data_IF_273826959756
#
_entry.id   IF_273826959756
#
_cell.length_a   1.000
_cell.length_b   1.000
_cell.length_c   1.000
_cell.angle_alpha   90.00
_cell.angle_beta   90.00
_cell.angle_gamma   90.00
#
_symmetry.space_group_name_H-M   'P 1'
#
loop_
_entity.id
_entity.type
_entity.pdbx_description
1 polymer ?
#
# COMPACT_ATOMS: atom_id res chain seq x y z
N UNK A 1 -10.33 -7.92 15.73
CA UNK A 1 -9.12 -7.01 15.85
C UNK A 1 -8.42 -6.57 14.45
N UNK A 2 -8.76 -5.93 13.98
CA UNK A 2 -8.44 -5.36 12.33
C UNK A 2 -6.80 -5.07 12.05
N UNK A 3 -6.87 -6.44 11.56
CA UNK A 3 -5.60 -5.87 11.18
C UNK A 3 -4.96 -5.00 10.52
N UNK A 4 -4.02 -4.42 10.66
CA UNK A 4 -3.81 -3.21 9.76
C UNK A 4 -3.20 -3.57 8.78
N UNK A 5 -3.59 -2.86 7.35
CA UNK A 5 -3.75 -3.26 6.06
C UNK A 5 -2.12 -2.89 5.85
N UNK A 6 -1.32 -3.71 5.08
CA UNK A 6 0.06 -3.79 4.92
C UNK A 6 0.12 -2.86 3.73
N UNK A 7 0.24 -2.01 3.74
CA UNK A 7 0.67 -0.89 2.14
C UNK A 7 1.53 -1.36 1.46
N UNK A 8 1.80 -1.87 0.04
CA UNK A 8 2.51 -1.74 -0.92
C UNK A 8 2.43 -3.35 -1.37
N UNK A 9 4.07 -3.70 -2.53
CA UNK A 9 3.80 -5.50 -2.87
C UNK A 9 3.67 -6.44 -1.82
N UNK A 10 3.54 -6.11 -0.71
CA UNK A 10 3.53 -7.16 0.24
C UNK A 10 2.22 -7.80 0.54
N UNK A 11 0.79 -6.82 -0.11
CA UNK A 11 -0.44 -7.24 0.30
C UNK A 11 -0.82 -8.77 -0.08
N UNK A 12 -0.89 -8.73 -1.81
CA UNK A 12 -1.29 -10.37 -1.55
C UNK A 12 0.11 -11.33 -1.50
N UNK A 13 0.85 -10.91 -0.99
CA UNK A 13 1.98 -12.19 -0.13
C UNK A 13 1.62 -11.96 1.12
N UNK A 14 1.42 -11.45 2.21
CA UNK A 14 0.85 -11.15 3.27
C UNK A 14 -0.44 -12.67 2.97
N UNK A 15 -1.62 -12.26 2.39
CA UNK A 15 -2.67 -13.57 2.23
C UNK A 15 -2.45 -14.96 2.09
N UNK A 16 -0.92 -14.99 1.60
CA UNK A 16 -0.52 -16.28 1.74
C UNK A 16 0.43 -16.64 2.95
N UNK A 17 1.66 -15.74 3.64
CA UNK A 17 1.85 -15.57 4.73
C UNK A 17 1.31 -16.73 5.84
N UNK A 18 2.12 -17.65 6.56
CA UNK A 18 1.80 -18.26 7.87
C UNK A 18 1.68 -17.33 8.51
N UNK A 19 0.76 -17.84 10.03
CA UNK A 19 0.97 -17.17 10.82
C UNK A 19 2.01 -16.30 11.86
N UNK A 20 3.13 -17.40 11.88
CA UNK A 20 4.49 -17.38 12.23
C UNK A 20 4.94 -15.86 10.96
N UNK A 21 5.15 -16.00 9.76
CA UNK A 21 5.73 -15.06 8.78
C UNK A 21 4.55 -13.52 9.12
N UNK A 22 3.41 -13.94 9.15
CA UNK A 22 2.86 -12.15 9.68
C UNK A 22 2.88 -11.41 10.95
N UNK A 23 3.43 -12.57 12.08
CA UNK A 23 3.30 -12.11 13.52
C UNK A 23 5.27 -11.61 13.41
N UNK A 24 5.88 -12.29 12.43
CA UNK A 24 7.60 -11.67 12.04
C UNK A 24 7.48 -10.21 11.19
N UNK A 25 6.42 -10.12 10.29
CA UNK A 25 6.22 -9.11 9.44
C UNK A 25 5.65 -8.06 10.48
N UNK A 26 4.72 -8.14 11.81
CA UNK A 26 4.17 -7.37 12.42
C UNK A 26 5.81 -6.88 13.47
N UNK A 27 6.52 -7.55 13.82
CA UNK A 27 7.31 -7.16 15.04
C UNK A 27 8.20 -6.29 13.72
N UNK A 28 8.72 -6.86 12.63
CA UNK A 28 9.44 -5.98 11.66
C UNK A 28 8.83 -4.49 11.74
N UNK A 29 7.64 -4.61 11.59
CA UNK A 29 6.98 -3.03 11.22
C UNK A 29 7.23 -2.32 12.43
N UNK A 30 6.43 -2.70 13.53
CA UNK A 30 6.71 -2.13 15.04
C UNK A 30 8.23 -1.74 15.20
N UNK A 31 9.03 -2.45 15.34
CA UNK A 31 10.90 -2.02 15.23
C UNK A 31 11.26 -0.74 14.13
N UNK A 32 10.27 -0.89 12.97
CA UNK A 32 10.88 0.03 12.30
C UNK A 32 10.52 1.79 11.63
N UNK A 33 8.92 1.39 12.40
CA UNK A 33 8.03 2.55 11.95
C UNK A 33 8.55 3.69 11.91
N UNK A 34 9.46 3.91 12.80
CA UNK A 34 10.06 5.41 13.00
C UNK A 34 11.00 5.67 12.34
N UNK A 35 11.77 5.05 11.09
CA UNK A 35 12.40 4.64 10.31
C UNK A 35 11.55 5.81 8.83
N UNK A 36 12.54 7.21 8.20
CA UNK A 36 11.40 7.65 7.39
C UNK A 36 11.19 6.45 6.08
N UNK A 37 10.07 6.77 5.12
CA UNK A 37 9.82 5.92 4.20
C UNK A 37 10.93 5.01 3.33
N UNK A 38 11.79 6.00 2.55
CA UNK A 38 12.61 5.04 1.76
C UNK A 38 13.61 4.24 2.84
N UNK A 39 13.76 4.67 3.69
CA UNK A 39 14.68 3.36 4.28
C UNK A 39 13.96 2.68 5.03
N UNK A 40 12.85 2.66 5.51
CA UNK A 40 11.43 1.71 5.53
C UNK A 40 11.20 0.77 4.60
N UNK A 41 11.16 1.00 3.29
CA UNK A 41 11.20 0.24 2.27
C UNK A 41 12.39 -0.35 2.07
N UNK A 42 13.51 0.09 2.10
CA UNK A 42 14.67 -1.12 1.88
C UNK A 42 14.81 -1.74 2.37
N UNK A 43 14.77 -1.31 3.88
CA UNK A 43 14.84 -2.05 5.23
C UNK A 43 13.67 -3.65 5.06
N UNK A 44 12.78 -3.28 4.42
CA UNK A 44 11.66 -4.70 4.30
C UNK A 44 12.10 -5.37 3.27
N UNK A 45 11.98 -4.21 2.02
CA UNK A 45 12.70 -5.59 0.81
C UNK A 45 14.16 -6.32 1.10
N UNK A 46 15.03 -5.58 2.34
CA UNK A 46 16.60 -6.16 2.21
C UNK A 46 16.66 -7.30 3.32
N UNK A 47 15.79 -7.09 4.49
CA UNK A 47 15.86 -7.78 5.80
C UNK A 47 14.62 -9.02 6.14
N UNK A 48 13.48 -8.42 5.35
CA UNK A 48 12.06 -9.50 5.61
C UNK A 48 12.22 -10.04 4.29
N UNK A 49 11.77 -9.17 3.17
CA UNK A 49 11.36 -10.35 1.86
C UNK A 49 12.21 -10.80 1.66
N UNK A 50 13.64 -11.08 1.84
CA UNK A 50 14.91 -11.63 1.47
C UNK A 50 14.72 -13.25 2.27
N UNK A 51 13.91 -13.14 3.68
CA UNK A 51 13.68 -14.43 4.01
C UNK A 51 12.64 -14.70 4.22
N UNK A 52 11.61 -14.82 3.17
CA UNK A 52 10.81 -15.07 2.42
C UNK A 52 10.56 -16.37 1.49
N UNK A 53 10.26 -17.63 1.72
CA UNK A 53 10.14 -18.74 0.42
C UNK A 53 10.05 -17.95 -0.65
N UNK A 54 11.02 -18.77 -1.80
CA UNK A 54 10.85 -18.36 -3.21
C UNK A 54 9.74 -17.68 -3.67
N UNK A 55 8.82 -19.03 -3.53
CA UNK A 55 7.66 -18.39 -4.04
C UNK A 55 6.47 -17.28 -3.58
N UNK A 56 6.97 -16.71 -2.18
CA UNK A 56 6.20 -15.35 -1.82
C UNK A 56 7.17 -14.64 -2.34
N UNK A 57 8.23 -14.50 -2.44
CA UNK A 57 9.32 -13.55 -3.01
C UNK A 57 8.79 -13.60 -4.45
N UNK A 58 8.63 -13.95 -5.38
CA UNK A 58 7.89 -14.04 -6.62
C UNK A 58 6.80 -12.81 -6.49
N UNK A 59 5.98 -13.75 -5.74
CA UNK A 59 4.67 -12.68 -5.32
C UNK A 59 5.09 -11.65 -5.00
N UNK A 60 5.73 -11.20 -4.17
CA UNK A 60 6.26 -9.71 -3.96
C UNK A 60 6.78 -9.10 -5.36
N UNK A 61 7.31 -9.42 -5.98
CA UNK A 61 8.12 -9.51 -7.36
C UNK A 61 7.31 -8.68 -8.18
N UNK A 62 6.16 -9.86 -8.32
CA UNK A 62 4.84 -9.77 -9.35
C UNK A 62 3.98 -8.46 -9.28
N UNK A 63 3.89 -8.76 -7.84
CA UNK A 63 3.47 -7.35 -6.98
C UNK A 63 3.80 -5.73 -7.63
N UNK A 64 5.17 -6.04 -7.35
CA UNK A 64 5.80 -4.88 -7.39
C UNK A 64 5.86 -4.43 -8.90
N UNK A 65 6.00 -5.13 -9.86
CA UNK A 65 5.82 -4.98 -11.23
C UNK A 65 4.40 -4.78 -11.27
N UNK A 66 3.20 -5.13 -10.92
CA UNK A 66 2.04 -4.47 -11.33
C UNK A 66 2.00 -3.24 -10.77
N UNK A 67 2.55 -2.88 -9.68
CA UNK A 67 2.14 -1.81 -8.99
C UNK A 67 2.89 -0.79 -10.08
N UNK A 68 3.52 -0.84 -10.39
CA UNK A 68 4.74 0.00 -11.04
C UNK A 68 3.75 0.78 -12.11
N UNK A 69 3.81 -0.78 -13.11
CA UNK A 69 2.93 -0.74 -14.30
C UNK A 69 1.31 -0.04 -14.77
N UNK A 70 0.52 -0.22 -12.94
CA UNK A 70 -0.64 0.55 -12.63
C UNK A 70 -0.84 1.67 -12.46
N UNK A 71 0.89 2.32 -11.95
CA UNK A 71 1.11 3.80 -11.72
C UNK A 71 0.90 4.23 -12.90
N UNK A 72 1.43 3.69 -13.80
CA UNK A 72 1.61 4.40 -14.84
C UNK A 72 0.11 4.60 -15.91
N UNK A 73 -1.01 3.64 -15.59
CA UNK A 73 -2.48 3.50 -15.98
C UNK A 73 -3.32 4.80 -15.54
N UNK A 74 -3.06 4.73 -14.08
CA UNK A 74 -3.63 5.64 -12.94
C UNK A 74 -3.27 7.03 -13.15
N UNK A 75 -1.92 7.53 -13.57
CA UNK A 75 -2.00 8.75 -13.93
C UNK A 75 -2.66 9.08 -15.15
N UNK A 76 -2.98 8.61 -16.23
CA UNK A 76 -3.97 8.86 -17.58
C UNK A 76 -5.71 8.71 -16.92
N UNK A 77 -5.68 7.67 -15.79
CA UNK A 77 -7.23 7.71 -15.69
C UNK A 77 -7.55 8.53 -14.44
N UNK A 78 -6.51 9.45 -14.40
CA UNK A 78 -7.27 10.72 -12.95
C UNK A 78 -7.72 11.81 -13.23
N UNK A 79 -7.50 12.08 -14.75
CA UNK A 79 -8.29 13.06 -15.85
C UNK A 79 -9.76 12.64 -15.64
N UNK A 80 -10.26 11.49 -15.50
CA UNK A 80 -11.63 11.18 -15.45
C UNK A 80 -12.26 10.72 -14.51
N UNK A 81 -11.41 11.34 -13.15
CA UNK A 81 -11.94 11.06 -12.21
C UNK A 81 -12.73 12.77 -11.46
N UNK A 82 -13.75 12.73 -10.76
CA UNK A 82 -14.60 13.65 -10.21
C UNK A 82 -13.59 14.48 -9.51
N UNK A 83 -13.93 15.87 -9.22
CA UNK A 83 -12.47 16.88 -8.46
C UNK A 83 -12.15 16.39 -7.40
N UNK A 84 -13.31 15.82 -6.59
CA UNK A 84 -13.24 15.23 -5.24
C UNK A 84 -12.18 14.03 -5.34
N UNK A 85 -12.54 13.56 -6.22
CA UNK A 85 -11.73 12.25 -5.93
C UNK A 85 -10.52 12.45 -6.48
N UNK A 86 -9.92 13.43 -7.34
CA UNK A 86 -8.83 14.18 -7.95
C UNK A 86 -8.15 14.11 -6.44
N UNK A 87 -9.04 15.00 -5.76
CA UNK A 87 -8.23 16.06 -4.67
C UNK A 87 -7.28 14.54 -3.32
N UNK A 88 -8.70 13.39 -3.47
CA UNK A 88 -8.19 12.61 -2.73
C UNK A 88 -7.07 11.68 -3.38
N UNK A 89 -6.92 11.39 -4.72
CA UNK A 89 -5.71 10.79 -5.57
C UNK A 89 -4.45 11.44 -5.32
N UNK A 90 -4.80 12.73 -5.45
CA UNK A 90 -3.33 13.58 -5.39
C UNK A 90 -2.93 13.66 -3.90
N UNK A 91 -3.87 13.96 -2.66
CA UNK A 91 -3.60 13.65 -1.60
C UNK A 91 -2.32 11.97 -1.46
N UNK A 92 -3.17 10.94 -1.62
CA UNK A 92 -2.05 9.97 -1.82
C UNK A 92 -0.80 9.81 -2.24
N UNK A 93 -1.00 10.61 -3.74
CA UNK A 93 0.06 10.60 -4.23
C UNK A 93 1.39 11.54 -3.16
N UNK A 94 1.19 12.34 -2.84
CA UNK A 94 1.93 13.40 -2.12
C UNK A 94 2.78 12.67 -1.09
N UNK A 95 1.61 12.08 -0.17
CA UNK A 95 1.85 10.83 1.20
C UNK A 95 2.84 9.57 0.66
N UNK A 96 2.62 9.35 -0.29
CA UNK A 96 3.24 7.90 -0.72
C UNK A 96 5.00 8.69 -1.58
N UNK A 97 4.80 9.62 -2.30
CA UNK A 97 6.02 9.77 -2.96
C UNK A 97 7.12 11.08 -1.70
N UNK A 98 6.44 11.52 -0.04
CA UNK A 98 7.08 12.10 0.54
C UNK A 98 8.29 11.12 1.46
N UNK A 99 9.30 11.35 0.76
CA UNK A 99 10.56 10.74 1.42
C UNK A 99 10.96 11.03 2.96
N UNK A 100 10.49 12.21 3.46
CA UNK A 100 10.63 13.37 4.47
C UNK A 100 10.13 12.55 6.02
N UNK A 101 8.87 11.87 5.77
CA UNK A 101 8.19 11.56 7.04
C UNK A 101 8.20 10.19 7.67
N UNK A 102 8.04 9.54 8.18
CA UNK A 102 8.09 7.93 9.39
C UNK A 102 6.99 7.25 8.39
N UNK A 103 7.30 6.42 8.61
CA UNK A 103 6.27 5.26 8.10
C UNK A 103 5.27 5.56 8.65
N UNK A 104 5.33 5.48 10.16
CA UNK A 104 4.42 5.28 11.34
C UNK A 104 3.42 6.80 10.54
N UNK A 105 3.72 8.01 10.39
CA UNK A 105 3.37 9.27 10.26
C UNK A 105 2.19 9.27 8.46
N UNK A 106 3.20 8.00 7.60
CA UNK A 106 2.54 7.76 6.46
C UNK A 106 1.14 7.19 6.31
N UNK A 107 1.40 6.53 7.35
CA UNK A 107 0.28 5.65 7.60
C UNK A 107 -0.92 6.22 8.21
N UNK A 108 -0.12 7.19 9.48
CA UNK A 108 -1.27 7.97 10.08
C UNK A 108 -2.04 8.52 9.34
N UNK A 109 -1.37 9.61 7.95
CA UNK A 109 -1.70 10.60 7.59
C UNK A 109 -2.74 9.74 6.26
N UNK A 110 -2.36 8.77 5.69
CA UNK A 110 -3.34 7.82 4.69
C UNK A 110 -4.66 7.68 5.21
N UNK A 111 -4.47 6.58 6.47
CA UNK A 111 -5.30 6.54 7.57
C UNK A 111 -6.79 7.53 7.45
N UNK A 112 -6.12 8.85 8.35
CA UNK A 112 -6.96 10.11 8.18
C UNK A 112 -7.87 10.51 6.89
N UNK A 113 -6.87 10.16 5.55
CA UNK A 113 -7.61 10.82 3.94
C UNK A 113 -8.43 8.95 3.88
N UNK A 114 -8.21 8.15 4.23
CA UNK A 114 -9.59 6.78 4.14
C UNK A 114 -10.44 7.57 4.68
N UNK A 115 -10.44 7.84 6.22
CA UNK A 115 -11.43 7.95 6.95
C UNK A 115 -12.10 9.09 6.55
N UNK A 116 -11.38 9.95 5.90
CA UNK A 116 -12.12 11.40 5.44
C UNK A 116 -13.36 10.96 3.88
N UNK A 117 -13.06 9.76 3.49
CA UNK A 117 -13.51 9.55 1.94
C UNK A 117 -14.90 9.21 2.06
N UNK A 118 -15.94 9.93 1.43
CA UNK A 118 -16.80 9.52 0.82
C UNK A 118 -16.89 8.26 0.36
N UNK A 119 -18.21 7.83 0.59
CA UNK A 119 -18.80 6.09 -0.17
C UNK A 119 -18.46 6.89 -1.64
N UNK A 120 -19.28 7.84 -1.90
CA UNK A 120 -18.92 7.76 -3.57
C UNK A 120 -17.53 8.00 -4.34
N UNK A 121 -16.59 8.52 -3.39
CA UNK A 121 -15.49 8.56 -3.87
C UNK A 121 -14.28 6.86 -3.80
N UNK A 122 -14.90 6.07 -2.58
CA UNK A 122 -14.63 5.11 -2.65
C UNK A 122 -15.12 3.97 -3.92
N UNK A 123 -16.14 4.07 -4.10
CA UNK A 123 -17.03 3.64 -5.35
C UNK A 123 -16.48 3.99 -6.49
N UNK A 124 -16.30 5.74 -6.77
CA UNK A 124 -15.60 6.17 -8.36
C UNK A 124 -14.33 5.43 -8.62
N UNK A 125 -13.55 5.37 -6.89
CA UNK A 125 -12.04 4.77 -7.14
C UNK A 125 -12.41 3.17 -7.84
N UNK A 126 -13.14 2.22 -7.16
CA UNK A 126 -13.07 0.91 -7.08
C UNK A 126 -13.45 0.97 -8.76
N UNK A 127 -14.40 1.38 -9.11
CA UNK A 127 -15.32 1.32 -10.60
C UNK A 127 -13.81 1.71 -11.82
N UNK A 128 -13.07 2.44 -11.33
CA UNK A 128 -12.31 3.20 -12.07
C UNK A 128 -10.85 2.74 -11.66
N UNK A 129 -10.70 1.19 -11.27
CA UNK A 129 -9.80 0.61 -10.81
C UNK A 129 -8.39 1.33 -9.95
N UNK A 130 -9.35 2.86 -9.44
CA UNK A 130 -7.72 3.34 -8.17
C UNK A 130 -7.88 2.58 -7.63
N UNK A 131 -6.38 1.96 -7.28
CA UNK A 131 -5.78 1.37 -5.93
C UNK A 131 -6.20 2.24 -4.77
N UNK A 132 -6.56 2.31 -3.80
CA UNK A 132 -7.11 2.49 -2.55
C UNK A 132 -5.83 1.87 -1.80
N UNK A 133 -5.09 2.89 -0.86
CA UNK A 133 -3.80 2.07 -0.10
C UNK A 133 -4.51 1.60 1.16
N UNK A 134 -4.02 0.48 1.40
CA UNK A 134 -5.20 -0.42 2.33
C UNK A 134 -6.25 -1.26 2.32
N UNK A 135 -6.47 -1.18 1.13
CA UNK A 135 -7.73 -1.69 0.22
C UNK A 135 -7.36 -2.46 -0.38
N UNK A 136 -8.22 -4.20 0.29
CA UNK A 136 -7.77 -4.99 -0.90
C UNK A 136 -8.45 -4.82 -2.48
N UNK A 137 -7.60 -5.04 -3.41
CA UNK A 137 -7.51 -5.13 -4.80
C UNK A 137 -9.00 -5.46 -4.95
N UNK A 138 -9.43 -4.88 -5.87
CA UNK A 138 -11.04 -4.95 -6.16
C UNK A 138 -10.99 -6.25 -7.29
N UNK A 139 -11.74 -7.50 -6.41
CA UNK A 139 -11.75 -8.58 -7.12
C UNK A 139 -11.11 -9.24 -6.45
N UNK A 140 -10.45 -9.39 -5.22
CA UNK A 140 -9.54 -10.39 -4.42
C UNK A 140 -10.81 -11.12 -3.73
N UNK A 141 -11.36 -12.14 -4.10
CA UNK A 141 -12.00 -13.06 -3.53
C UNK A 141 -11.59 -14.36 -3.38
#
# INVERSE_FOLDING_TARGET
MSQPPIMGPLGLAYEKMSDTQKETLKQFIEANKNLKVPEFRAKIEKEFVSTLPADLQTIVKEEKEKLEKKKALLNSAESSLSDAAKTISQQFRALIDDNNITFEEQRTKIKAVLDSMSKEIIEEFTSKGFPIPGAPAPGAK
#
